data_IF_545894826194
#
_entry.id   IF_545894826194
#
_cell.length_a   1.000
_cell.length_b   1.000
_cell.length_c   1.000
_cell.angle_alpha   90.00
_cell.angle_beta   90.00
_cell.angle_gamma   90.00
#
_symmetry.space_group_name_H-M   'P 1'
#
loop_
_entity.id
_entity.type
_entity.pdbx_description
1 polymer ?
#
# COMPACT_ATOMS: atom_id res chain seq x y z
N UNK A 1 1.64 -10.53 -0.87
CA UNK A 1 1.89 -10.50 -1.69
C UNK A 1 3.05 -9.87 -2.58
N UNK A 2 3.85 -10.71 -3.44
CA UNK A 2 4.78 -9.99 -4.20
C UNK A 2 4.20 -9.99 -6.14
N UNK A 3 4.88 -9.08 -6.87
CA UNK A 3 4.65 -9.09 -8.15
C UNK A 3 4.71 -10.71 -8.03
N UNK A 4 5.94 -11.15 -8.06
CA UNK A 4 6.59 -12.45 -8.60
C UNK A 4 6.02 -13.76 -7.67
N UNK A 5 5.70 -13.57 -6.95
CA UNK A 5 4.52 -14.66 -6.25
C UNK A 5 3.26 -14.37 -6.56
N UNK A 6 2.54 -14.03 -7.82
CA UNK A 6 0.90 -14.18 -8.18
C UNK A 6 1.23 -14.93 -9.64
N UNK A 7 -0.29 -15.19 -9.73
CA UNK A 7 -0.71 -16.37 -10.57
C UNK A 7 -0.30 -15.82 -11.93
N UNK A 8 0.12 -14.83 -12.79
CA UNK A 8 -0.10 -14.32 -13.79
C UNK A 8 1.49 -13.27 -13.61
N UNK A 9 2.41 -13.79 -12.72
CA UNK A 9 3.90 -13.07 -12.73
C UNK A 9 4.32 -13.48 -14.21
N UNK A 10 4.62 -14.63 -14.56
CA UNK A 10 4.99 -14.85 -15.89
C UNK A 10 4.85 -14.29 -17.52
N UNK A 11 3.69 -13.85 -17.47
CA UNK A 11 2.93 -12.82 -18.34
C UNK A 11 3.19 -11.08 -17.82
N UNK A 12 3.15 -10.68 -16.56
CA UNK A 12 3.69 -9.51 -15.86
C UNK A 12 5.32 -9.34 -16.81
N UNK A 13 6.10 -10.48 -16.19
CA UNK A 13 7.24 -10.32 -16.30
C UNK A 13 7.81 -9.90 -17.98
N UNK A 14 6.93 -11.33 -18.78
CA UNK A 14 7.21 -10.78 -20.20
C UNK A 14 6.56 -9.52 -20.70
N UNK A 15 5.71 -9.01 -20.44
CA UNK A 15 4.77 -7.38 -20.53
C UNK A 15 6.09 -6.05 -19.57
N UNK A 16 7.34 -6.94 -19.28
CA UNK A 16 7.95 -5.67 -18.42
C UNK A 16 7.02 -4.98 -17.40
N UNK A 17 6.32 -5.57 -16.58
CA UNK A 17 5.57 -5.36 -15.94
C UNK A 17 6.11 -5.50 -14.15
N UNK A 18 7.27 -5.94 -14.14
CA UNK A 18 7.92 -6.35 -12.94
C UNK A 18 8.84 -6.12 -11.93
N UNK A 19 9.14 -5.89 -10.63
CA UNK A 19 10.36 -5.42 -10.07
C UNK A 19 11.30 -4.27 -10.56
N UNK A 20 11.68 -5.25 -11.55
CA UNK A 20 12.79 -4.61 -12.64
C UNK A 20 12.60 -3.93 -13.98
N UNK A 21 11.44 -3.37 -14.24
CA UNK A 21 10.50 -2.35 -15.08
C UNK A 21 10.85 -0.98 -14.78
N UNK A 22 11.19 0.17 -13.65
CA UNK A 22 10.92 0.98 -13.15
C UNK A 22 10.18 1.01 -12.49
N UNK A 23 9.40 2.18 -11.34
CA UNK A 23 8.43 2.07 -10.62
C UNK A 23 7.41 2.37 -11.02
N UNK A 24 6.95 3.02 -11.92
CA UNK A 24 5.20 2.93 -12.62
C UNK A 24 5.00 1.74 -13.03
N UNK A 25 5.94 0.99 -13.76
CA UNK A 25 5.34 -0.02 -14.42
C UNK A 25 5.15 -1.12 -13.17
N UNK A 26 5.99 -0.79 -12.56
CA UNK A 26 5.82 -2.06 -11.37
C UNK A 26 4.60 -1.71 -10.20
N UNK A 27 4.32 -0.38 -10.03
CA UNK A 27 2.84 -0.15 -9.69
C UNK A 27 1.98 -0.81 -10.82
N UNK A 28 1.61 -0.59 -11.93
CA UNK A 28 1.06 -1.31 -12.38
C UNK A 28 0.98 -2.44 -13.02
N UNK A 29 1.92 -3.05 -12.81
CA UNK A 29 2.22 -4.60 -12.50
C UNK A 29 1.35 -5.20 -11.26
N UNK A 30 1.40 -4.32 -10.39
CA UNK A 30 0.84 -4.67 -8.85
C UNK A 30 -0.51 -4.74 -8.89
N UNK A 31 -1.01 -3.49 -9.29
CA UNK A 31 -2.53 -3.28 -9.57
C UNK A 31 -3.18 -4.46 -10.60
N UNK A 32 -2.99 -5.03 -11.91
CA UNK A 32 -2.64 -6.16 -12.46
C UNK A 32 -2.45 -7.74 -11.61
N UNK A 33 -1.53 -7.55 -11.05
CA UNK A 33 -1.62 -8.95 -10.36
C UNK A 33 -2.28 -9.32 -8.91
N UNK A 34 -3.26 -7.95 -8.37
CA UNK A 34 -3.81 -7.82 -7.31
C UNK A 34 -5.31 -8.26 -7.97
N UNK A 35 -5.60 -7.84 -9.41
CA UNK A 35 -7.18 -7.82 -10.10
C UNK A 35 -6.48 -9.75 -10.35
N UNK A 36 -5.86 -9.68 -11.32
CA UNK A 36 -5.60 -11.56 -11.45
C UNK A 36 -5.53 -12.34 -10.33
N UNK A 37 -5.49 -11.97 -9.02
CA UNK A 37 -5.19 -12.93 -8.32
C UNK A 37 -6.83 -13.03 -7.21
N UNK A 38 -7.54 -11.70 -7.58
CA UNK A 38 -9.06 -11.82 -7.02
C UNK A 38 -9.71 -12.83 -8.10
N UNK A 39 -9.39 -13.30 -9.36
CA UNK A 39 -10.16 -14.16 -10.17
C UNK A 39 -9.41 -14.98 -10.62
N UNK A 40 -8.59 -15.78 -10.14
CA UNK A 40 -7.65 -16.56 -10.18
C UNK A 40 -8.07 -17.91 -9.18
N UNK A 41 -8.94 -18.85 -9.68
CA UNK A 41 -9.40 -20.36 -8.82
C UNK A 41 -8.49 -20.78 -7.59
N UNK A 42 -7.18 -21.13 -8.46
CA UNK A 42 -6.34 -21.58 -7.54
C UNK A 42 -5.41 -20.31 -6.52
N UNK A 43 -5.91 -19.07 -6.50
CA UNK A 43 -4.87 -17.92 -5.70
C UNK A 43 -4.69 -18.84 -4.36
N UNK A 44 -3.41 -18.52 -4.13
CA UNK A 44 -3.16 -18.88 -2.73
C UNK A 44 -3.27 -17.80 -1.85
N UNK A 45 -3.68 -16.14 -2.19
CA UNK A 45 -3.78 -15.37 -1.65
C UNK A 45 -5.40 -15.37 -1.87
N UNK A 46 -6.39 -15.99 -2.41
CA UNK A 46 -7.74 -15.91 -2.18
C UNK A 46 -8.52 -15.73 -0.31
N UNK A 47 -7.71 -16.18 0.80
CA UNK A 47 -8.40 -16.00 1.48
C UNK A 47 -7.83 -14.44 2.42
N UNK A 48 -6.78 -14.09 2.00
CA UNK A 48 -6.41 -12.63 2.17
C UNK A 48 -7.24 -11.45 0.87
N UNK A 49 -7.22 -11.80 0.02
CA UNK A 49 -8.22 -11.00 -1.08
C UNK A 49 -9.47 -11.14 -0.52
N UNK A 50 -10.18 -12.31 0.20
CA UNK A 50 -11.44 -12.28 0.54
C UNK A 50 -11.61 -11.41 1.94
N UNK A 51 -10.58 -10.69 2.74
CA UNK A 51 -11.18 -9.85 4.02
C UNK A 51 -10.74 -8.75 3.22
N UNK A 52 -10.03 -8.18 2.18
CA UNK A 52 -9.92 -6.76 1.32
C UNK A 52 -11.49 -6.64 0.87
N UNK A 53 -11.98 -5.05 1.25
CA UNK A 53 -13.09 -4.61 0.58
C UNK A 53 -13.32 -4.72 -0.81
N UNK A 54 -14.71 -5.16 -0.54
CA UNK A 54 -15.31 -5.25 -2.40
C UNK A 54 -15.46 -3.96 -3.06
N UNK A 55 -15.78 -2.92 -2.44
CA UNK A 55 -15.72 -1.56 -3.04
C UNK A 55 -15.13 -0.53 -1.98
N UNK A 56 -15.06 0.92 -3.14
CA UNK A 56 -14.39 1.81 -2.07
C UNK A 56 -14.90 3.15 -2.02
N UNK A 57 -16.03 3.06 -1.62
CA UNK A 57 -16.88 3.92 -2.64
C UNK A 57 -16.58 5.64 -1.49
N UNK A 58 -15.29 5.35 -0.45
CA UNK A 58 -14.84 6.63 0.01
C UNK A 58 -14.29 7.12 -0.56
N UNK A 59 -12.80 6.20 -1.52
CA UNK A 59 -12.05 7.00 -2.24
C UNK A 59 -12.43 7.61 -3.59
N UNK A 60 -11.90 9.11 -3.60
CA UNK A 60 -12.28 9.79 -4.50
C UNK A 60 -12.19 9.07 -6.42
N UNK A 61 -11.47 7.87 -5.92
CA UNK A 61 -11.25 7.27 -7.74
C UNK A 61 -12.60 6.61 -7.82
N UNK A 62 -13.44 6.41 -6.90
CA UNK A 62 -14.77 5.71 -6.80
C UNK A 62 -15.90 6.39 -7.00
N UNK A 63 -15.89 8.09 -6.76
CA UNK A 63 -16.56 9.08 -6.92
C UNK A 63 -16.75 9.28 -8.25
N UNK A 64 -18.70 9.87 -8.13
CA UNK A 64 -19.26 10.00 -9.40
C UNK A 64 -18.49 12.03 -9.81
N UNK A 65 -19.09 12.09 -11.38
CA UNK A 65 -17.86 13.36 -11.36
C UNK A 65 -18.19 15.12 -10.86
N UNK A 66 -19.73 14.66 -10.31
CA UNK A 66 -20.17 15.98 -9.60
C UNK A 66 -19.70 16.16 -8.39
N UNK A 67 -19.31 14.59 -7.88
CA UNK A 67 -18.57 15.04 -6.23
C UNK A 67 -17.01 15.02 -6.90
N UNK A 68 -16.78 14.42 -7.58
CA UNK A 68 -15.10 15.03 -7.95
C UNK A 68 -14.72 16.28 -7.76
N UNK A 69 -15.97 17.22 -8.92
CA UNK A 69 -15.87 18.31 -9.09
C UNK A 69 -15.39 19.41 -7.55
N UNK A 70 -15.90 18.83 -6.78
CA UNK A 70 -15.69 19.69 -5.59
C UNK A 70 -14.48 19.46 -4.77
N UNK A 71 -13.56 18.64 -5.21
CA UNK A 71 -11.98 18.81 -4.99
C UNK A 71 -11.29 19.95 -5.66
N UNK A 72 -11.97 20.57 -6.66
CA UNK A 72 -11.74 21.25 -7.73
C UNK A 72 -10.93 22.61 -6.62
N UNK A 73 -9.32 22.69 -7.40
CA UNK A 73 -8.81 23.77 -6.30
C UNK A 73 -7.79 22.82 -5.25
N UNK A 74 -8.53 21.73 -4.57
CA UNK A 74 -7.52 20.72 -4.11
C UNK A 74 -6.50 19.88 -3.84
N UNK A 75 -5.40 19.84 -3.07
CA UNK A 75 -4.22 19.46 -3.20
C UNK A 75 -4.77 17.97 -3.57
N UNK A 76 -5.46 17.13 -3.41
CA UNK A 76 -6.38 15.95 -3.29
C UNK A 76 -6.58 16.01 -5.05
N UNK A 77 -7.60 16.75 -5.83
CA UNK A 77 -7.60 16.99 -7.34
C UNK A 77 -6.05 16.81 -7.90
N UNK A 78 -5.45 17.80 -8.07
CA UNK A 78 -3.94 17.79 -7.84
C UNK A 78 -3.33 16.77 -8.35
N UNK A 79 -3.11 16.26 -7.00
CA UNK A 79 -2.10 14.91 -6.73
C UNK A 79 -2.99 13.41 -7.84
N UNK A 80 -4.49 13.50 -8.01
CA UNK A 80 -4.99 12.40 -8.17
C UNK A 80 -4.78 12.90 -10.13
N UNK A 81 -4.36 14.06 -10.20
CA UNK A 81 -3.94 14.41 -12.12
C UNK A 81 -2.72 14.23 -12.29
N UNK A 82 -1.95 13.35 -11.24
CA UNK A 82 -0.92 13.54 -10.83
C UNK A 82 0.24 14.68 -11.20
N UNK A 83 -0.54 15.96 -10.87
CA UNK A 83 0.41 17.39 -10.85
C UNK A 83 1.11 17.31 -9.48
N UNK A 84 2.19 17.54 -9.34
CA UNK A 84 3.23 17.12 -8.09
C UNK A 84 3.93 15.79 -8.03
N UNK A 85 3.58 14.95 -9.04
CA UNK A 85 4.31 13.66 -9.11
C UNK A 85 5.47 13.81 -9.75
N UNK A 86 6.77 14.64 -9.17
CA UNK A 86 7.90 15.53 -9.38
C UNK A 86 8.67 14.52 -10.67
N UNK A 87 9.13 15.15 -11.65
CA UNK A 87 10.13 14.58 -12.87
C UNK A 87 10.99 13.58 -11.69
N UNK A 88 10.79 12.38 -12.19
CA UNK A 88 11.53 11.50 -11.55
C UNK A 88 11.46 10.71 -10.59
N UNK A 89 10.24 11.22 -9.46
CA UNK A 89 9.63 10.37 -8.62
C UNK A 89 8.11 9.46 -8.96
N UNK A 90 8.63 8.42 -9.07
CA UNK A 90 7.35 7.14 -9.44
C UNK A 90 5.65 8.12 -8.62
N UNK A 91 4.78 7.18 -9.98
CA UNK A 91 3.47 8.01 -9.58
C UNK A 91 3.20 6.69 -8.72
N UNK A 92 2.42 7.70 -7.50
CA UNK A 92 2.00 6.25 -6.17
C UNK A 92 0.53 6.32 -6.34
N UNK A 93 -0.15 5.30 -6.61
CA UNK A 93 -1.28 4.55 -6.84
C UNK A 93 -2.19 5.45 -5.87
N UNK A 94 -3.38 5.91 -6.24
CA UNK A 94 -3.75 5.46 -7.73
C UNK A 94 -4.02 7.04 -8.25
N UNK A 95 -2.87 7.44 -8.25
CA UNK A 95 -2.69 8.74 -9.46
C UNK A 95 -2.56 8.21 -10.60
N UNK A 96 -2.87 8.52 -11.27
CA UNK A 96 -2.63 9.22 -12.86
C UNK A 96 -3.29 7.33 -13.71
N UNK A 97 -4.63 7.00 -12.54
CA UNK A 97 -5.07 5.57 -12.85
C UNK A 97 -5.60 5.27 -14.81
N UNK A 98 -6.31 6.13 -15.12
CA UNK A 98 -6.98 6.42 -16.56
C UNK A 98 -5.97 6.47 -17.63
N UNK A 99 -4.39 7.16 -17.01
CA UNK A 99 -3.29 6.92 -18.03
C UNK A 99 -2.90 5.77 -17.99
N UNK A 100 -2.93 5.10 -16.39
CA UNK A 100 -1.90 3.26 -16.82
C UNK A 100 -2.98 2.52 -17.33
N UNK A 101 -4.33 2.88 -16.89
CA UNK A 101 -5.61 2.04 -17.65
C UNK A 101 -4.99 2.07 -19.26
N UNK A 102 -5.26 3.62 -19.78
CA UNK A 102 -5.12 3.68 -21.09
C UNK A 102 -3.47 2.95 -22.41
N UNK A 103 -2.35 3.08 -21.39
CA UNK A 103 -1.49 2.97 -21.91
C UNK A 103 -0.94 1.93 -21.59
N UNK A 104 -0.91 1.05 -20.37
CA UNK A 104 -0.67 -0.34 -19.76
C UNK A 104 -1.76 -1.35 -19.68
N UNK A 105 -2.44 -1.28 -18.34
CA UNK A 105 -3.73 -2.27 -18.32
C UNK A 105 -4.67 -2.42 -19.28
N UNK A 106 -4.99 -1.83 -19.91
CA UNK A 106 -5.90 -2.41 -21.32
C UNK A 106 -5.20 -3.02 -22.41
N UNK A 107 -4.19 -2.63 -22.83
CA UNK A 107 -3.24 -3.25 -24.12
C UNK A 107 -2.59 -5.03 -23.39
N UNK A 108 -2.19 -5.12 -21.84
CA UNK A 108 -2.43 -6.17 -21.44
C UNK A 108 -3.19 -6.96 -20.82
N UNK A 109 -4.33 -6.45 -21.02
CA UNK A 109 -5.87 -7.52 -21.20
C UNK A 109 -6.20 -7.75 -22.33
N UNK A 110 -6.22 -7.13 -23.19
CA UNK A 110 -6.46 -7.58 -23.93
C UNK A 110 -6.28 -8.87 -24.75
N UNK A 111 -4.36 -9.13 -24.45
CA UNK A 111 -4.01 -9.73 -25.05
C UNK A 111 -3.81 -11.63 -23.51
N UNK A 112 -4.53 -11.29 -23.06
CA UNK A 112 -4.78 -11.89 -21.40
C UNK A 112 -5.86 -11.88 -21.09
N UNK A 113 -6.96 -12.30 -22.00
CA UNK A 113 -8.62 -11.80 -21.94
C UNK A 113 -9.38 -12.29 -21.17
N UNK A 114 -9.03 -13.88 -20.00
CA UNK A 114 -8.95 -14.60 -19.12
C UNK A 114 -9.02 -13.78 -17.93
N UNK A 115 -7.91 -13.47 -17.64
CA UNK A 115 -7.47 -12.09 -16.45
C UNK A 115 -8.30 -11.58 -15.26
N UNK A 116 -9.51 -10.98 -16.17
CA UNK A 116 -10.52 -10.58 -15.60
C UNK A 116 -11.59 -10.19 -16.56
N UNK A 117 -12.91 -10.63 -15.73
CA UNK A 117 -14.43 -10.54 -16.51
C UNK A 117 -14.51 -9.50 -17.54
N UNK A 118 -14.76 -11.12 -18.18
CA UNK A 118 -15.57 -9.42 -20.24
C UNK A 118 -16.48 -8.64 -19.43
N UNK A 119 -16.07 -7.26 -19.85
CA UNK A 119 -16.63 -6.15 -19.39
C UNK A 119 -16.89 -5.43 -18.33
N UNK A 120 -15.84 -5.99 -17.52
CA UNK A 120 -16.14 -5.46 -15.82
C UNK A 120 -14.43 -4.79 -15.95
N UNK A 121 -13.26 -5.06 -17.10
CA UNK A 121 -11.88 -4.97 -16.52
C UNK A 121 -11.53 -3.52 -16.32
N UNK A 122 -12.22 -2.15 -16.86
CA UNK A 122 -11.40 -1.34 -16.01
C UNK A 122 -12.23 -0.63 -14.88
N UNK A 123 -12.77 -1.65 -14.33
CA UNK A 123 -13.89 -1.47 -13.29
C UNK A 123 -12.87 -2.14 -12.16
N UNK A 124 -12.27 -3.55 -12.58
CA UNK A 124 -11.67 -4.42 -11.54
C UNK A 124 -10.39 -3.95 -11.67
N UNK A 125 -9.53 -3.26 -12.72
CA UNK A 125 -8.76 -2.29 -12.27
C UNK A 125 -8.70 -0.82 -11.93
N UNK A 126 -9.48 -0.28 -11.87
CA UNK A 126 -9.71 0.76 -10.79
C UNK A 126 -9.76 0.13 -9.10
N UNK A 127 -10.71 -0.78 -9.42
CA UNK A 127 -10.54 -1.38 -7.63
C UNK A 127 -8.91 -1.82 -6.86
N UNK A 128 -8.60 -2.06 -8.12
CA UNK A 128 -7.01 -2.76 -7.78
C UNK A 128 -6.24 -1.46 -7.81
N UNK A 129 -6.34 -0.51 -7.92
CA UNK A 129 -5.37 0.34 -8.19
C UNK A 129 -5.73 1.33 -6.74
N UNK A 130 -7.02 1.16 -6.23
CA UNK A 130 -7.51 2.00 -5.25
C UNK A 130 -6.93 0.68 -3.93
N UNK A 131 -7.43 -0.28 -3.84
CA UNK A 131 -6.66 -1.41 -3.26
C UNK A 131 -4.95 -1.25 -2.56
N UNK A 132 -4.25 -1.17 -4.06
CA UNK A 132 -2.56 -1.14 -3.88
C UNK A 132 -2.34 0.27 -3.57
N UNK A 133 -2.97 1.49 -3.95
CA UNK A 133 -2.84 2.66 -2.65
C UNK A 133 -2.84 2.59 -1.53
N UNK A 134 -3.92 2.12 -1.09
CA UNK A 134 -4.70 2.00 0.30
C UNK A 134 -4.04 0.81 1.67
N UNK A 135 -3.74 0.07 0.90
CA UNK A 135 -2.92 -0.82 1.65
C UNK A 135 -1.65 -1.77 1.20
N UNK A 136 -1.29 -1.05 -0.17
CA UNK A 136 0.21 -1.43 -0.38
C UNK A 136 1.39 -0.70 0.85
N UNK A 137 2.48 -1.33 0.56
CA UNK A 137 3.51 -0.77 1.39
C UNK A 137 4.73 -0.71 0.57
N UNK A 138 5.62 0.11 0.72
CA UNK A 138 6.78 0.23 0.09
C UNK A 138 8.05 -0.35 0.89
N UNK A 139 8.79 -1.29 0.23
CA UNK A 139 9.36 -1.77 1.34
C UNK A 139 10.74 -2.36 0.40
N UNK A 140 11.96 -2.31 1.34
CA UNK A 140 13.13 -2.61 1.25
C UNK A 140 14.12 -0.93 0.77
N UNK A 141 15.18 -0.91 0.38
CA UNK A 141 16.02 0.01 -0.30
C UNK A 141 15.66 0.70 -1.61
N UNK A 142 15.49 -0.81 -2.57
CA UNK A 142 14.58 -0.36 -3.87
C UNK A 142 13.55 -0.13 -4.19
N UNK A 143 13.06 -0.01 -2.89
CA UNK A 143 11.57 0.93 -2.77
C UNK A 143 10.56 0.12 -3.84
N UNK A 144 10.43 -1.60 -3.66
CA UNK A 144 9.15 -1.93 -4.36
C UNK A 144 7.99 -1.79 -3.58
N UNK A 145 6.89 -1.93 -4.18
CA UNK A 145 5.82 -2.03 -3.87
C UNK A 145 5.09 -3.28 -3.52
N UNK A 146 4.23 -4.08 -2.31
CA UNK A 146 4.14 -5.26 -2.44
C UNK A 146 2.72 -4.81 -1.27
N UNK A 147 1.90 -5.72 -1.30
CA UNK A 147 0.47 -5.98 -0.33
C UNK A 147 1.21 -7.34 1.05
N UNK A 148 1.00 -6.81 2.09
CA UNK A 148 1.58 -7.05 3.49
C UNK A 148 0.12 -7.62 4.21
N UNK A 149 -0.23 -8.92 4.00
CA UNK A 149 -1.35 -9.17 4.57
C UNK A 149 -1.07 -8.99 6.24
N UNK A 150 -1.98 -9.05 6.99
CA UNK A 150 -2.20 -8.55 8.55
C UNK A 150 -2.23 -7.20 8.83
N UNK A 151 -0.61 -6.72 8.25
CA UNK A 151 -0.59 -5.37 9.01
C UNK A 151 -1.07 -4.33 7.99
N UNK A 152 -1.66 -4.49 7.23
CA UNK A 152 -2.34 -3.76 6.14
C UNK A 152 -3.94 -3.50 6.70
N UNK A 153 -4.37 -4.42 7.42
CA UNK A 153 -5.52 -3.89 8.36
C UNK A 153 -4.92 -3.35 9.45
N UNK A 154 -3.81 -2.70 9.90
CA UNK A 154 -3.67 -1.57 10.99
C UNK A 154 -4.01 -0.16 10.39
N UNK A 155 -5.35 0.34 11.26
CA UNK A 155 -5.59 1.81 10.68
C UNK A 155 -4.24 2.59 10.94
N UNK A 156 -4.47 3.53 10.52
CA UNK A 156 -3.66 4.88 11.06
C UNK A 156 -4.53 6.06 11.54
N UNK A 157 -4.06 6.83 12.61
CA UNK A 157 -4.52 7.59 13.17
C UNK A 157 -3.00 8.75 13.53
N UNK A 158 -3.13 10.39 12.77
CA UNK A 158 -2.16 11.28 12.94
C UNK A 158 -1.50 11.33 14.36
N UNK A 159 -0.24 11.01 14.88
CA UNK A 159 0.50 11.16 16.33
C UNK A 159 0.02 10.07 17.05
N UNK A 160 -1.18 9.08 16.95
CA UNK A 160 -1.33 7.90 17.66
C UNK A 160 -0.79 6.65 17.44
N UNK A 161 0.45 6.42 16.19
CA UNK A 161 0.64 5.26 15.87
C UNK A 161 1.65 4.73 17.49
N UNK A 162 1.24 3.64 17.46
CA UNK A 162 1.74 2.24 18.72
C UNK A 162 2.66 1.48 18.31
N UNK A 163 3.04 0.92 16.90
CA UNK A 163 3.47 0.38 16.27
C UNK A 163 4.31 0.75 15.15
N UNK A 164 5.40 -0.19 14.42
CA UNK A 164 6.25 0.54 13.68
C UNK A 164 6.47 -0.63 12.85
N UNK A 165 6.76 -0.51 11.22
CA UNK A 165 6.96 -1.93 11.15
C UNK A 165 8.80 -1.76 10.70
N UNK A 166 9.67 -2.90 10.83
CA UNK A 166 10.77 -3.42 10.69
C UNK A 166 11.22 -4.43 10.25
N UNK A 167 12.29 -4.09 9.23
CA UNK A 167 12.61 -5.51 8.13
C UNK A 167 13.96 -5.80 8.74
N UNK A 168 13.72 -6.87 9.41
CA UNK A 168 14.70 -7.99 9.64
C UNK A 168 15.76 -8.35 8.67
N UNK A 169 16.63 -8.20 8.34
CA UNK A 169 17.58 -8.52 7.34
C UNK A 169 17.57 -9.94 7.57
N UNK A 170 18.03 -10.70 9.00
CA UNK A 170 18.40 -11.57 8.83
C UNK A 170 17.86 -12.79 9.19
N UNK A 171 16.42 -12.20 9.21
CA UNK A 171 15.42 -13.51 9.24
C UNK A 171 14.46 -13.54 7.68
N UNK A 172 14.79 -12.37 6.95
CA UNK A 172 14.62 -12.13 5.68
C UNK A 172 12.83 -11.47 6.16
N UNK A 173 12.75 -11.17 7.16
CA UNK A 173 11.12 -11.03 7.23
C UNK A 173 11.15 -10.31 7.70
N UNK A 174 9.37 -9.52 7.29
CA UNK A 174 9.09 -7.92 8.19
C UNK A 174 8.79 -8.19 9.01
N UNK A 175 8.50 -7.23 10.43
CA UNK A 175 8.08 -7.01 12.08
C UNK A 175 7.33 -6.07 11.95
N UNK A 176 5.96 -6.33 12.84
CA UNK A 176 5.23 -4.94 13.36
C UNK A 176 6.12 -5.35 14.98
N UNK A 177 6.83 -4.05 15.04
CA UNK A 177 7.07 -3.99 16.75
C UNK A 177 6.24 -2.55 17.04
N UNK A 178 5.57 -3.18 18.44
CA UNK A 178 5.09 -2.15 19.20
C UNK A 178 6.14 -1.36 19.83
N UNK A 179 6.16 0.40 19.54
CA UNK A 179 6.92 1.47 20.18
C UNK A 179 6.33 2.03 21.44
N UNK A 180 5.50 1.53 21.90
CA UNK A 180 5.05 1.82 23.45
C UNK A 180 3.60 0.72 24.07
N UNK A 181 3.86 0.56 24.91
CA UNK A 181 3.02 -0.15 26.00
C UNK A 181 1.50 -0.36 25.37
N UNK A 182 0.76 -1.27 25.11
CA UNK A 182 -0.82 -1.14 24.17
C UNK A 182 -1.61 -1.95 25.59
N UNK A 183 -2.40 -1.54 26.10
CA UNK A 183 -3.33 -2.22 26.71
C UNK A 183 -4.33 -3.13 26.35
N UNK A 184 -4.80 -4.05 27.02
CA UNK A 184 -5.60 -4.50 25.94
C UNK A 184 -7.13 -4.17 26.10
N UNK A 185 -7.48 -4.13 24.88
CA UNK A 185 -8.84 -3.39 24.25
C UNK A 185 -8.65 -2.71 23.19
N UNK A 186 -6.87 -1.88 23.80
CA UNK A 186 -6.84 -0.61 22.88
C UNK A 186 -6.13 -1.21 20.93
N UNK A 187 -6.64 -0.46 20.66
CA UNK A 187 -6.27 -0.69 19.09
C UNK A 187 -4.80 -0.48 18.62
N UNK A 188 -4.13 -1.31 17.96
CA UNK A 188 -2.70 -1.47 17.16
C UNK A 188 -2.46 -0.44 16.04
N UNK A 189 -1.94 0.84 16.56
CA UNK A 189 -2.22 1.64 15.46
C UNK A 189 -1.23 1.84 14.95
N UNK A 190 -0.93 2.26 13.66
CA UNK A 190 -0.13 1.75 12.50
C UNK A 190 0.17 3.41 12.02
N UNK A 191 1.64 3.69 11.51
CA UNK A 191 1.95 5.17 10.67
C UNK A 191 1.86 4.92 9.28
N UNK A 192 0.97 5.34 8.09
CA UNK A 192 1.06 5.52 6.77
C UNK A 192 2.06 6.41 6.64
N UNK A 193 2.60 7.25 7.43
CA UNK A 193 3.73 8.00 6.90
C UNK A 193 3.03 9.29 7.19
N UNK A 194 3.81 10.68 6.64
CA UNK A 194 3.92 12.14 7.20
C UNK A 194 2.94 12.52 5.60
N UNK A 195 1.58 12.19 5.84
CA UNK A 195 0.74 12.60 4.78
C UNK A 195 -0.27 13.68 4.75
N UNK A 196 -0.69 14.63 4.05
CA UNK A 196 -1.67 15.95 4.15
C UNK A 196 -2.51 14.85 3.56
N UNK A 197 -3.70 16.42 4.33
CA UNK A 197 -5.30 15.76 3.93
C UNK A 197 -5.51 15.26 2.92
N UNK A 198 -5.31 16.14 1.97
CA UNK A 198 -5.19 15.65 0.25
C UNK A 198 -4.34 14.10 -0.16
N UNK A 199 -3.36 13.99 0.35
CA UNK A 199 -2.84 12.23 0.30
C UNK A 199 -3.66 11.46 1.01
N UNK A 200 -4.03 11.66 2.48
CA UNK A 200 -5.02 10.54 3.31
C UNK A 200 -6.44 10.50 2.25
N UNK A 201 -7.23 11.78 1.73
CA UNK A 201 -8.00 11.55 1.17
C UNK A 201 -8.30 10.58 -0.24
N UNK A 202 -6.90 11.22 -1.26
CA UNK A 202 -6.66 10.26 -2.49
C UNK A 202 -6.69 8.91 -1.72
N UNK A 203 -5.54 8.44 -1.14
CA UNK A 203 -5.10 7.18 -0.79
C UNK A 203 -6.32 6.00 -0.22
N UNK A 204 -6.71 6.52 1.04
CA UNK A 204 -7.13 5.80 1.96
C UNK A 204 -8.97 6.26 2.61
N UNK A 205 -9.07 7.03 1.52
CA UNK A 205 -10.79 7.88 1.78
C UNK A 205 -11.28 8.41 2.90
N UNK A 206 -10.42 9.12 3.58
CA UNK A 206 -10.18 9.58 5.13
C UNK A 206 -9.48 11.18 5.27
N UNK A 207 -9.64 12.31 5.98
CA UNK A 207 -9.29 13.32 6.03
C UNK A 207 -9.30 13.76 6.94
N UNK A 208 -8.15 14.52 8.02
CA UNK A 208 -8.15 14.53 9.59
C UNK A 208 -7.58 16.09 9.31
N UNK A 209 -8.34 16.48 10.38
CA UNK A 209 -7.94 17.80 10.84
C UNK A 209 -6.29 18.47 11.49
N UNK A 210 -5.73 19.36 11.23
CA UNK A 210 -4.62 19.30 11.45
C UNK A 210 -3.41 19.33 10.54
N UNK A 211 -2.47 20.14 10.84
CA UNK A 211 -1.10 19.83 10.55
C UNK A 211 -0.47 18.65 10.26
N UNK A 212 -0.74 17.95 9.48
CA UNK A 212 -0.28 16.39 8.81
C UNK A 212 1.16 15.48 9.40
N UNK A 213 1.92 16.19 10.65
CA UNK A 213 3.28 15.78 10.85
C UNK A 213 2.71 15.01 12.00
N UNK A 214 2.69 13.23 11.63
CA UNK A 214 3.04 12.56 12.18
C UNK A 214 4.18 12.59 13.07
N UNK A 215 4.72 12.84 14.44
CA UNK A 215 5.95 13.07 14.92
C UNK A 215 6.90 12.18 14.93
N UNK A 216 6.60 10.73 14.08
CA UNK A 216 7.63 9.89 13.77
C UNK A 216 8.81 10.21 13.33
N UNK A 217 10.17 11.08 13.67
CA UNK A 217 11.16 10.95 13.35
C UNK A 217 12.32 9.44 13.18
N UNK A 218 11.42 8.63 13.55
CA UNK A 218 11.81 7.09 13.31
C UNK A 218 11.97 6.52 11.88
N UNK A 219 10.64 7.33 10.84
CA UNK A 219 10.59 6.81 9.38
C UNK A 219 11.97 6.30 8.24
N UNK A 220 12.60 7.43 8.48
CA UNK A 220 14.30 7.41 8.12
C UNK A 220 15.06 8.12 8.91
N UNK A 221 16.09 7.14 10.12
CA UNK A 221 17.28 7.77 10.90
C UNK A 221 16.99 6.21 12.21
N UNK A 222 18.54 6.47 12.18
CA UNK A 222 19.02 4.64 13.40
C UNK A 222 17.93 4.90 14.62
N UNK A 223 17.81 3.51 15.12
CA UNK A 223 17.50 3.48 16.00
C UNK A 223 18.11 3.43 17.61
N UNK A 224 17.16 4.48 17.72
CA UNK A 224 17.40 5.62 19.60
C UNK A 224 16.33 3.78 20.28
N UNK A 225 17.58 3.24 21.26
CA UNK A 225 17.53 2.31 22.47
C UNK A 225 16.24 3.10 22.99
N UNK A 226 15.14 2.37 23.39
CA UNK A 226 14.45 2.37 24.10
C UNK A 226 14.84 2.02 25.61
N UNK A 227 13.76 3.10 26.44
CA UNK A 227 14.17 2.68 27.68
C UNK A 227 13.23 1.24 28.47
N UNK A 228 14.44 0.59 29.15
CA UNK A 228 14.00 -0.56 29.56
C UNK A 228 13.20 -0.74 30.62
N UNK A 229 11.72 -1.02 30.59
CA UNK A 229 10.51 -1.42 31.27
C UNK A 229 11.04 -2.38 32.43
N UNK A 230 11.45 -2.33 33.36
CA UNK A 230 11.95 -3.75 34.20
C UNK A 230 10.35 -4.53 34.56
N UNK A 231 9.32 -4.69 34.19
CA UNK A 231 7.97 -5.38 34.45
C UNK A 231 7.82 -6.28 33.25
N UNK A 232 8.38 -7.05 32.17
CA UNK A 232 8.09 -7.38 31.55
C UNK A 232 9.16 -8.54 31.18
N UNK A 233 9.05 -9.61 31.86
CA UNK A 233 9.93 -10.86 31.90
C UNK A 233 8.73 -11.42 30.93
N UNK A 234 9.10 -11.54 29.54
CA UNK A 234 8.16 -12.00 28.36
C UNK A 234 9.23 -12.65 27.36
N UNK A 235 9.81 -13.85 27.04
CA UNK A 235 10.27 -14.11 25.60
C UNK A 235 12.08 -13.34 25.59
N UNK A 236 12.24 -14.44 26.15
CA UNK A 236 14.03 -14.36 25.86
C UNK A 236 14.14 -15.15 24.28
N UNK A 237 13.74 -14.18 22.69
CA UNK A 237 14.25 -14.78 21.66
C UNK A 237 15.81 -14.62 21.89
N UNK A 238 16.30 -16.00 21.10
CA UNK A 238 18.22 -16.13 20.58
C UNK A 238 18.56 -14.72 19.56
N UNK A 239 17.48 -13.49 19.51
CA UNK A 239 17.75 -12.14 18.43
C UNK A 239 18.48 -10.79 19.76
N UNK A 240 18.08 -11.26 20.75
CA UNK A 240 18.45 -9.70 21.98
C UNK A 240 19.33 -10.49 22.60
N UNK A 241 20.74 -10.88 22.38
CA UNK A 241 22.32 -11.35 22.81
C UNK A 241 23.31 -10.44 22.04
N UNK A 242 23.24 -9.66 22.65
CA UNK A 242 24.68 -8.67 22.47
C UNK A 242 25.16 -8.27 23.86
N UNK A 243 26.48 -8.82 24.27
CA UNK A 243 26.90 -8.65 25.40
C UNK A 243 27.59 -6.95 25.63
N UNK A 244 27.84 -6.90 26.92
CA UNK A 244 27.73 -5.67 28.07
C UNK A 244 29.12 -4.82 27.33
#
# INVERSE_FOLDING_TARGET
>A
MLLDDCCIARELARAGLSHRAGPDKEAAGLMLAVLAERHCLSSRWAPYLAWLPKSLPRLPLSWPQDALALLAGTAAADKLDGKWARSGAFVEPPAEVEVLWRDIARPFLEHHRTVAPAGREHAEFLWAAGVVGAYSFTLGRKRFQAMVPLWDALNSVTGRANVRLHHCARSASLQMIATQGIAQGEEVINCYGRLSPGELLRRYGISEPGPSLCRYKGCFGRAQSAPANPGLQLWRHPCFGGTA
#
